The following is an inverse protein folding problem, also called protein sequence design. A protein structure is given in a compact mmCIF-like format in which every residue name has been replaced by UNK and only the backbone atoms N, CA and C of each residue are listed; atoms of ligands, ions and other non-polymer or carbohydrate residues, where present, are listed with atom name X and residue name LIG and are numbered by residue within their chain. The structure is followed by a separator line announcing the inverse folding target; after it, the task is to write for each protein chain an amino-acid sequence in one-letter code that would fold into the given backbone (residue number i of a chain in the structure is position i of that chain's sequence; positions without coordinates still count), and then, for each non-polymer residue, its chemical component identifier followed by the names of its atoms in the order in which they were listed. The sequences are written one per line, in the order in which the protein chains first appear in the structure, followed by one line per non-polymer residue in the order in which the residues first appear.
data_IF_362980448695
#
_entry.id   IF_362980448695
#
_cell.length_a   1.000
_cell.length_b   1.000
_cell.length_c   1.000
_cell.angle_alpha   90.00
_cell.angle_beta   90.00
_cell.angle_gamma   90.00
#
_symmetry.space_group_name_H-M   'P 1'
#
loop_
_entity.id
_entity.type
_entity.pdbx_description
1 polymer ?
#
# COMPACT_ATOMS: atom_id res chain seq x y z
N UNK A 1 9.00 -4.58 -12.63
CA UNK A 1 10.47 -4.40 -11.82
C UNK A 1 10.47 -4.01 -10.88
N UNK A 2 9.34 -2.99 -9.98
CA UNK A 2 9.38 -2.13 -8.59
C UNK A 2 9.01 -3.02 -7.72
N UNK A 3 7.75 -4.20 -7.59
CA UNK A 3 7.47 -5.33 -7.24
C UNK A 3 8.40 -6.63 -6.71
N UNK A 4 9.33 -6.63 -7.70
CA UNK A 4 10.62 -7.69 -7.27
C UNK A 4 11.47 -7.29 -6.66
N UNK A 5 12.05 -6.13 -6.45
CA UNK A 5 12.51 -4.70 -5.94
C UNK A 5 12.25 -5.39 -4.41
N UNK A 6 10.83 -4.86 -4.69
CA UNK A 6 9.99 -4.78 -3.21
C UNK A 6 9.83 -6.01 -2.34
N UNK A 7 9.63 -7.14 -2.85
CA UNK A 7 9.50 -8.42 -2.53
C UNK A 7 11.37 -8.77 -1.95
N UNK A 8 12.13 -8.19 -2.92
CA UNK A 8 13.22 -8.91 -2.04
C UNK A 8 14.06 -8.38 -1.33
N UNK A 9 13.87 -6.56 -1.19
CA UNK A 9 14.15 -5.54 -0.15
C UNK A 9 13.72 -5.99 1.21
N UNK A 10 12.30 -6.70 1.70
CA UNK A 10 11.46 -6.92 2.60
C UNK A 10 11.78 -8.28 3.33
N UNK A 11 12.43 -8.70 2.02
CA UNK A 11 12.52 -10.46 2.37
C UNK A 11 14.26 -10.64 3.42
N UNK A 12 14.73 -9.22 3.36
CA UNK A 12 15.85 -9.60 4.15
C UNK A 12 15.37 -8.84 5.42
N UNK A 13 14.72 -7.50 5.52
CA UNK A 13 14.67 -7.56 7.07
C UNK A 13 14.50 -8.34 8.21
N UNK A 14 14.06 -9.61 8.41
CA UNK A 14 13.71 -10.32 9.24
C UNK A 14 15.04 -10.72 9.39
N UNK A 15 15.59 -11.44 8.66
CA UNK A 15 16.63 -12.47 9.11
C UNK A 15 17.76 -11.29 9.51
N UNK A 16 17.81 -10.40 8.74
CA UNK A 16 18.98 -9.14 9.27
C UNK A 16 18.40 -8.62 10.68
N UNK A 17 17.39 -8.46 11.19
CA UNK A 17 16.85 -8.11 12.37
C UNK A 17 17.16 -9.25 13.81
N UNK A 18 16.55 -10.64 12.82
CA UNK A 18 16.76 -11.74 14.47
C UNK A 18 18.38 -12.02 13.98
N UNK A 19 19.67 -11.83 13.62
CA UNK A 19 20.75 -11.71 13.63
C UNK A 19 21.84 -10.62 14.18
N UNK A 20 21.36 -9.37 14.03
CA UNK A 20 22.14 -8.20 14.84
C UNK A 20 20.86 -7.54 16.36
N UNK A 21 19.78 -7.95 16.54
CA UNK A 21 18.99 -7.28 17.20
C UNK A 21 18.89 -6.14 16.66
N UNK A 22 19.06 -5.23 17.70
CA UNK A 22 18.91 -3.98 17.74
C UNK A 22 19.78 -2.38 16.46
N UNK A 23 21.12 -3.31 16.53
CA UNK A 23 21.93 -3.19 15.19
C UNK A 23 21.37 -3.57 13.97
N UNK A 24 20.62 -4.03 14.30
CA UNK A 24 20.23 -4.78 13.00
C UNK A 24 19.27 -3.09 12.19
N UNK A 25 18.52 -2.98 12.65
CA UNK A 25 17.40 -1.47 12.36
C UNK A 25 18.65 -0.68 11.86
N UNK A 26 19.81 -0.40 12.46
CA UNK A 26 20.72 0.81 11.69
C UNK A 26 21.08 0.04 10.27
N UNK A 27 21.91 -1.12 10.64
CA UNK A 27 22.47 -2.00 9.02
C UNK A 27 21.40 -2.03 8.28
N UNK A 28 19.66 -2.13 8.69
CA UNK A 28 18.57 -1.50 7.34
C UNK A 28 19.04 -0.48 6.47
N UNK A 29 19.34 0.55 7.31
CA UNK A 29 19.59 2.07 7.12
C UNK A 29 20.74 2.11 6.10
N UNK A 30 21.95 1.66 6.48
CA UNK A 30 23.17 1.49 5.90
C UNK A 30 23.06 0.37 4.12
N UNK A 31 22.65 -0.51 4.71
CA UNK A 31 21.78 -1.66 3.15
C UNK A 31 21.04 -0.87 2.59
N UNK A 32 19.61 0.16 3.00
CA UNK A 32 18.73 1.23 2.17
C UNK A 32 19.60 2.12 1.35
N UNK A 33 20.49 3.01 2.12
CA UNK A 33 21.04 3.68 1.53
C UNK A 33 22.36 3.61 0.16
N UNK A 34 22.73 1.95 0.23
CA UNK A 34 23.79 1.61 -0.33
C UNK A 34 23.52 1.20 -1.50
N UNK A 35 22.24 0.43 -1.15
CA UNK A 35 21.05 0.35 -2.65
C UNK A 35 20.77 1.52 -3.46
N UNK A 36 20.55 2.64 -2.99
CA UNK A 36 19.92 3.86 -3.44
C UNK A 36 21.49 4.25 -3.98
N UNK A 37 22.71 4.57 -3.50
CA UNK A 37 23.82 4.83 -4.08
C UNK A 37 24.54 4.28 -5.32
N UNK A 38 24.00 2.54 -5.42
CA UNK A 38 24.38 1.56 -6.77
C UNK A 38 23.40 2.17 -7.59
N UNK A 39 21.76 2.49 -7.31
CA UNK A 39 21.20 3.10 -8.37
C UNK A 39 21.56 4.34 -8.60
N UNK A 40 21.91 5.24 -7.84
CA UNK A 40 22.35 6.64 -8.65
C UNK A 40 23.60 6.13 -9.47
N UNK A 41 24.20 5.22 -8.81
CA UNK A 41 25.93 5.06 -9.87
C UNK A 41 25.09 4.28 -11.46
N UNK A 42 24.47 3.73 -11.01
CA UNK A 42 23.76 2.81 -12.46
C UNK A 42 22.87 3.83 -13.27
N UNK A 43 22.58 4.69 -12.83
CA UNK A 43 21.69 5.81 -13.94
C UNK A 43 22.73 6.75 -14.40
N UNK A 44 23.96 7.02 -13.58
CA UNK A 44 24.69 7.68 -14.13
C UNK A 44 25.85 7.54 -15.44
N UNK A 45 25.78 5.77 -14.94
CA UNK A 45 26.68 5.20 -16.01
C UNK A 45 26.10 4.51 -16.77
N UNK A 46 24.66 4.12 -16.85
CA UNK A 46 24.29 3.23 -18.27
C UNK A 46 22.67 4.07 -18.41
N UNK A 47 22.21 5.16 -17.60
CA UNK A 47 21.27 6.06 -18.33
C UNK A 47 21.68 7.09 -19.59
N UNK A 48 21.60 6.54 -20.73
CA UNK A 48 21.44 7.94 -21.66
C UNK A 48 19.96 8.85 -21.72
N UNK A 49 20.16 9.92 -21.62
CA UNK A 49 18.73 10.86 -21.73
C UNK A 49 18.48 10.65 -23.28
N UNK A 50 17.35 10.45 -23.15
CA UNK A 50 16.65 10.55 -24.64
C UNK A 50 16.50 12.44 -24.89
N UNK A 51 17.44 12.68 -25.85
CA UNK A 51 17.32 14.05 -26.40
C UNK A 51 15.87 14.75 -26.65
N UNK A 52 16.29 15.96 -25.46
CA UNK A 52 14.99 16.67 -25.21
C UNK A 52 14.41 17.79 -26.21
N UNK A 53 13.24 16.69 -27.20
CA UNK A 53 12.74 17.41 -28.39
C UNK A 53 11.76 18.50 -28.08
N UNK A 54 11.47 18.98 -26.78
CA UNK A 54 10.71 20.08 -26.70
C UNK A 54 11.43 21.29 -25.78
N UNK A 55 10.77 22.46 -25.82
CA UNK A 55 10.96 23.44 -24.74
C UNK A 55 10.66 23.24 -23.17
N UNK A 56 11.38 22.98 -22.30
CA UNK A 56 10.70 22.71 -20.74
C UNK A 56 9.51 23.54 -20.55
N UNK A 57 8.29 23.02 -19.86
CA UNK A 57 7.10 24.17 -19.86
C UNK A 57 7.59 24.52 -18.00
N UNK A 58 6.94 25.73 -18.73
CA UNK A 58 7.31 27.21 -17.78
C UNK A 58 6.32 26.90 -16.15
N UNK A 59 6.44 27.50 -15.46
CA UNK A 59 5.60 27.44 -13.96
C UNK A 59 4.09 27.49 -14.91
N UNK A 60 4.20 28.98 -15.19
CA UNK A 60 2.43 28.87 -15.47
C UNK A 60 1.86 27.74 -16.58
N UNK A 61 2.68 27.30 -17.05
CA UNK A 61 1.88 26.42 -18.26
C UNK A 61 1.81 25.07 -17.15
N UNK A 62 2.35 24.92 -16.50
CA UNK A 62 2.26 23.69 -15.13
C UNK A 62 0.85 24.02 -14.31
N UNK A 63 0.95 25.31 -13.65
CA UNK A 63 0.15 25.66 -13.12
C UNK A 63 -1.60 25.72 -14.10
N UNK A 64 -1.61 26.21 -15.17
CA UNK A 64 -2.73 26.37 -15.89
C UNK A 64 -3.07 24.80 -16.20
N UNK A 65 -2.35 23.88 -16.55
CA UNK A 65 -2.32 22.71 -16.47
C UNK A 65 -3.27 21.77 -15.23
N UNK A 66 -2.59 21.77 -14.15
CA UNK A 66 -3.51 21.95 -13.03
C UNK A 66 -4.81 21.99 -12.95
N UNK A 67 -4.31 23.88 -13.10
CA UNK A 67 -6.36 24.26 -13.25
C UNK A 67 -7.26 23.25 -13.97
N UNK A 68 -6.72 22.72 -15.12
CA UNK A 68 -7.49 22.20 -16.25
C UNK A 68 -8.10 20.57 -15.93
N UNK A 69 -6.98 19.89 -15.19
CA UNK A 69 -7.15 18.89 -14.36
C UNK A 69 -8.45 18.87 -13.34
N UNK A 70 -7.88 19.98 -12.40
CA UNK A 70 -8.63 19.92 -11.34
C UNK A 70 -10.20 20.31 -11.83
N UNK A 71 -10.13 21.21 -12.82
CA UNK A 71 -12.12 21.68 -13.00
C UNK A 71 -12.67 20.27 -14.16
N UNK A 72 -11.64 19.47 -14.56
CA UNK A 72 -12.34 18.36 -14.66
C UNK A 72 -13.03 17.32 -13.93
N UNK A 73 -14.12 17.09 -13.56
CA UNK A 73 -14.72 16.69 -12.53
C UNK A 73 -14.62 15.10 -12.77
N UNK A 74 -14.67 14.52 -14.11
CA UNK A 74 -14.51 13.06 -13.82
C UNK A 74 -12.84 12.79 -13.27
N UNK A 75 -11.71 13.21 -13.66
CA UNK A 75 -10.64 13.24 -13.42
C UNK A 75 -10.64 13.57 -11.88
N UNK A 76 -10.53 14.49 -11.00
CA UNK A 76 -10.95 14.56 -10.19
C UNK A 76 -11.87 13.68 -9.20
N UNK A 77 -13.37 13.45 -9.67
CA UNK A 77 -13.79 12.20 -9.15
C UNK A 77 -13.14 11.05 -9.04
N UNK A 78 -12.59 10.95 -9.96
CA UNK A 78 -11.03 9.91 -10.16
C UNK A 78 -10.42 9.32 -9.11
N UNK A 79 -9.64 10.69 -9.18
CA UNK A 79 -8.34 10.72 -8.13
C UNK A 79 -9.29 10.73 -6.45
N UNK A 80 -10.38 11.33 -6.36
CA UNK A 80 -10.66 10.69 -5.27
C UNK A 80 -11.33 9.75 -4.62
N UNK A 81 -11.32 8.73 -5.20
CA UNK A 81 -11.88 7.25 -5.64
C UNK A 81 -10.51 6.59 -5.21
N UNK A 82 -9.92 6.86 -6.13
CA UNK A 82 -8.52 6.07 -5.99
C UNK A 82 -8.23 6.52 -4.74
N UNK A 83 -8.08 7.62 -4.19
CA UNK A 83 -7.41 8.04 -2.81
C UNK A 83 -7.45 7.25 -1.72
N UNK A 84 -9.53 6.92 -1.75
CA UNK A 84 -9.65 5.88 -0.82
C UNK A 84 -8.66 4.43 -0.72
N UNK A 85 -9.11 4.05 -2.03
CA UNK A 85 -8.28 2.57 -2.21
C UNK A 85 -6.29 2.45 -1.68
N UNK A 86 -6.21 3.87 -2.26
CA UNK A 86 -4.21 3.83 -1.41
C UNK A 86 -4.25 4.11 -0.18
N UNK A 87 -5.27 5.32 0.30
CA UNK A 87 -5.38 5.07 2.19
C UNK A 87 -5.60 3.32 2.62
N UNK A 88 -6.36 2.84 2.02
CA UNK A 88 -6.36 0.91 3.05
C UNK A 88 -5.12 0.51 2.56
N UNK A 89 -4.65 0.54 1.42
CA UNK A 89 -3.01 0.70 0.69
C UNK A 89 -2.26 0.84 1.59
N UNK A 90 -2.20 1.88 2.11
CA UNK A 90 -1.21 2.42 3.36
C UNK A 90 -1.31 1.74 4.23
N UNK A 91 -1.98 1.07 4.88
CA UNK A 91 -2.48 0.69 5.99
C UNK A 91 -2.18 -0.69 6.06
N UNK A 92 -1.16 -1.70 5.10
CA UNK A 92 -0.56 -2.79 5.02
C UNK A 92 1.32 -1.84 6.21
N UNK A 93 1.61 -0.81 5.60
CA UNK A 93 2.65 -0.07 6.48
C UNK A 93 2.49 0.46 7.92
N UNK A 94 1.35 1.21 7.99
CA UNK A 94 1.09 2.33 8.92
C UNK A 94 0.44 1.43 10.33
N UNK A 95 -0.78 0.22 9.81
CA UNK A 95 -1.86 -0.11 10.87
C UNK A 95 -1.10 -1.61 11.20
N UNK A 96 -1.10 -2.10 9.88
CA UNK A 96 -0.74 -3.76 10.44
C UNK A 96 -0.01 -4.42 10.91
N UNK A 97 1.42 -3.60 11.02
CA UNK A 97 2.28 -3.93 11.90
C UNK A 97 2.07 -3.96 13.28
N UNK A 98 1.73 -2.64 13.94
CA UNK A 98 1.20 -2.17 15.37
C UNK A 98 0.18 -3.54 15.44
N UNK A 99 -0.77 -3.62 14.47
CA UNK A 99 -1.64 -4.41 15.14
C UNK A 99 -1.82 -5.80 15.45
N UNK A 100 -1.10 -6.43 14.42
CA UNK A 100 -0.39 -7.47 14.56
C UNK A 100 0.67 -8.10 15.63
N UNK A 101 1.76 -7.19 16.10
CA UNK A 101 2.62 -6.90 17.14
C UNK A 101 1.45 -7.19 18.80
N UNK A 102 0.35 -6.05 18.45
CA UNK A 102 -0.26 -5.83 19.74
C UNK A 102 -1.10 -7.52 20.04
N UNK A 103 -1.64 -7.73 19.31
CA UNK A 103 -2.76 -8.72 19.18
C UNK A 103 -1.99 -10.67 19.18
N UNK A 104 -0.91 -10.09 17.69
CA UNK A 104 -0.61 -12.00 17.76
C UNK A 104 0.64 -11.99 18.31
N UNK A 105 1.23 -10.99 19.19
CA UNK A 105 2.73 -11.12 20.09
C UNK A 105 3.62 -10.56 19.05
N UNK A 106 4.90 -10.46 20.38
CA UNK A 106 6.40 -10.15 19.03
C UNK A 106 6.82 -11.39 18.63
N UNK A 107 6.53 -12.83 18.77
CA UNK A 107 7.07 -13.57 17.51
C UNK A 107 6.09 -13.05 16.22
N UNK A 108 5.26 -12.39 15.43
CA UNK A 108 4.88 -11.97 14.43
C UNK A 108 5.76 -11.75 13.50
N UNK A 109 5.76 -11.60 12.54
CA UNK A 109 6.68 -11.30 11.56
C UNK A 109 5.66 -10.39 10.40
N UNK A 110 5.58 -8.48 10.52
CA UNK A 110 4.58 -7.99 9.58
C UNK A 110 5.22 -7.53 8.63
N UNK A 111 6.96 -7.81 8.09
CA UNK A 111 7.91 -7.72 7.22
C UNK A 111 7.49 -9.07 6.33
N UNK A 112 7.28 -9.71 6.61
CA UNK A 112 6.86 -10.98 5.50
C UNK A 112 5.80 -10.92 5.08
N UNK A 113 4.50 -10.47 6.49
CA UNK A 113 3.16 -10.63 5.89
C UNK A 113 3.38 -9.61 4.68
N UNK A 114 3.19 -8.12 4.96
CA UNK A 114 3.49 -7.48 3.88
C UNK A 114 4.62 -7.46 2.27
N UNK A 115 5.18 -8.65 2.33
CA UNK A 115 5.75 -8.91 1.41
C UNK A 115 4.70 -9.96 0.32
N UNK A 116 3.38 -10.43 1.04
CA UNK A 116 2.58 -11.25 0.08
C UNK A 116 1.72 -10.16 -0.37
N UNK A 117 2.34 -9.27 -0.57
CA UNK A 117 1.69 -7.54 -1.29
C UNK A 117 2.32 -7.92 -2.91
N UNK A 118 3.59 -7.44 -2.84
CA UNK A 118 4.32 -7.76 -4.05
C UNK A 118 4.76 -8.99 -4.61
N UNK A 119 4.55 -10.12 -3.68
CA UNK A 119 4.46 -11.60 -4.40
C UNK A 119 3.03 -11.57 -5.24
N UNK A 120 2.25 -11.22 -4.29
CA UNK A 120 0.75 -11.41 -5.10
C UNK A 120 0.48 -10.55 -6.59
N UNK A 121 1.19 -9.59 -6.35
CA UNK A 121 1.23 -9.01 -7.36
C UNK A 121 2.36 -8.84 -9.00
N UNK A 122 2.89 -9.46 -8.45
CA UNK A 122 4.23 -10.29 -9.33
C UNK A 122 3.41 -11.19 -10.30
N UNK A 123 3.09 -12.47 -9.44
CA UNK A 123 2.20 -13.28 -9.79
C UNK A 123 1.24 -13.36 -10.64
N UNK A 124 0.00 -12.02 -10.50
CA UNK A 124 -1.33 -12.02 -11.16
C UNK A 124 -0.93 -11.18 -12.30
N UNK A 125 -0.41 -9.96 -12.34
CA UNK A 125 -0.08 -8.97 -13.02
C UNK A 125 -0.77 -8.72 -14.41
N UNK A 126 0.12 -10.39 -15.09
CA UNK A 126 0.09 -10.49 -16.17
C UNK A 126 -1.12 -11.42 -16.71
N UNK A 127 -1.66 -12.72 -16.00
CA UNK A 127 -2.72 -12.95 -15.72
C UNK A 127 -3.93 -11.56 -15.99
N UNK A 128 -4.41 -10.69 -15.22
CA UNK A 128 -5.22 -10.13 -15.01
C UNK A 128 -4.93 -9.10 -15.88
N UNK A 129 -3.98 -8.72 -16.15
CA UNK A 129 -3.82 -8.04 -17.74
C UNK A 129 -4.46 -8.56 -19.33
N UNK A 130 -4.21 -10.15 -19.10
CA UNK A 130 -4.64 -10.36 -20.20
C UNK A 130 -6.53 -10.52 -20.22
N UNK A 131 -6.63 -11.12 -18.94
CA UNK A 131 -8.18 -11.17 -18.71
C UNK A 131 -8.89 -9.75 -19.09
N UNK A 132 -8.21 -8.44 -18.78
CA UNK A 132 -8.90 -7.64 -18.96
C UNK A 132 -9.00 -6.31 -19.96
N UNK A 133 -7.62 -7.35 -21.34
CA UNK A 133 -7.20 -6.66 -22.48
C UNK A 133 -8.57 -6.44 -22.97
N UNK A 134 -9.61 -6.88 -23.25
CA UNK A 134 -10.53 -6.38 -23.91
C UNK A 134 -11.66 -5.50 -22.88
N UNK A 135 -11.19 -5.22 -22.07
CA UNK A 135 -12.26 -4.30 -20.94
C UNK A 135 -11.59 -3.22 -21.08
N UNK A 136 -12.21 -2.22 -20.65
CA UNK A 136 -11.78 -0.62 -20.42
C UNK A 136 -11.51 -0.59 -19.39
N UNK A 137 -10.47 0.39 -19.40
CA UNK A 137 -9.68 0.70 -18.23
C UNK A 137 -10.45 0.85 -16.90
N UNK A 138 -11.48 1.56 -17.01
CA UNK A 138 -12.90 2.04 -15.45
C UNK A 138 -13.06 0.87 -15.41
N UNK A 139 -13.44 -0.05 -16.23
CA UNK A 139 -13.96 -1.68 -15.57
C UNK A 139 -13.41 -2.17 -14.66
N UNK A 140 -11.96 -2.44 -15.40
CA UNK A 140 -11.10 -2.97 -14.35
C UNK A 140 -10.95 -2.57 -13.00
N UNK A 141 -10.44 -1.19 -13.24
CA UNK A 141 -10.64 -0.33 -11.88
C UNK A 141 -12.09 -0.67 -10.81
N UNK A 142 -13.15 -0.53 -11.50
CA UNK A 142 -14.27 -0.66 -10.62
C UNK A 142 -14.41 -2.37 -10.12
N UNK A 143 -13.33 -2.86 -11.07
CA UNK A 143 -13.37 -4.89 -10.00
C UNK A 143 -12.61 -4.94 -9.01
N UNK A 144 -11.48 -4.31 -9.20
CA UNK A 144 -10.58 -4.16 -8.32
C UNK A 144 -11.01 -3.40 -6.79
N UNK A 145 -11.58 -2.13 -7.01
CA UNK A 145 -12.55 -1.21 -5.98
C UNK A 145 -13.39 -2.36 -5.03
N UNK A 146 -13.81 -3.55 -6.16
CA UNK A 146 -14.74 -4.26 -5.12
C UNK A 146 -13.89 -5.29 -4.02
N UNK A 147 -12.96 -5.47 -4.85
CA UNK A 147 -12.13 -6.82 -4.05
C UNK A 147 -11.57 -6.07 -2.98
N UNK A 148 -10.92 -4.40 -2.51
CA UNK A 148 -10.64 -4.16 -1.64
C UNK A 148 -10.94 -4.25 -0.24
N UNK A 149 -12.41 -3.60 -0.45
CA UNK A 149 -13.40 -3.76 0.87
C UNK A 149 -13.42 -5.18 1.57
N UNK A 150 -13.40 -6.83 0.42
CA UNK A 150 -13.50 -8.27 0.64
C UNK A 150 -11.62 -8.21 1.39
N UNK A 151 -10.79 -8.04 1.08
CA UNK A 151 -9.23 -7.49 2.13
C UNK A 151 -9.23 -7.08 3.09
N UNK A 152 -10.03 -5.54 3.64
CA UNK A 152 -10.38 -5.31 5.04
C UNK A 152 -11.37 -6.14 5.81
N UNK A 153 -12.64 -6.73 4.99
CA UNK A 153 -13.28 -7.79 6.35
C UNK A 153 -12.81 -8.90 6.33
N UNK A 154 -11.69 -9.42 5.70
CA UNK A 154 -10.86 -10.85 5.91
C UNK A 154 -9.68 -10.12 6.94
N UNK A 155 -8.71 -9.00 7.24
CA UNK A 155 -7.96 -8.86 8.02
C UNK A 155 -9.27 -8.64 9.28
N UNK A 156 -10.34 -7.85 9.26
CA UNK A 156 -11.30 -8.13 10.39
C UNK A 156 -11.37 -8.97 10.84
N UNK A 157 -12.10 -10.03 10.40
CA UNK A 157 -12.20 -11.37 10.70
C UNK A 157 -11.34 -12.38 11.73
N UNK A 158 -10.00 -12.10 11.83
CA UNK A 158 -8.80 -12.49 12.56
C UNK A 158 -9.23 -12.27 13.64
N UNK A 159 -9.97 -11.36 14.17
CA UNK A 159 -9.99 -10.77 15.70
C UNK A 159 -11.04 -11.58 16.61
N UNK A 160 -11.79 -12.23 15.28
CA UNK A 160 -13.33 -12.68 15.65
C UNK A 160 -13.37 -14.18 16.12
N UNK A 161 -11.87 -15.00 15.82
CA UNK A 161 -11.38 -16.25 15.92
C UNK A 161 -10.70 -16.73 16.95
N UNK A 162 -10.93 -17.86 17.60
CA UNK A 162 -10.53 -18.07 18.91
C UNK A 162 -8.83 -17.92 19.04
N UNK A 163 -8.38 -17.11 19.67
CA UNK A 163 -6.80 -16.62 19.31
C UNK A 163 -6.14 -17.94 20.10
N UNK A 164 -6.73 -18.86 20.62
CA UNK A 164 -6.11 -20.06 21.47
C UNK A 164 -5.53 -20.95 20.49
N UNK A 165 -5.98 -20.88 19.06
CA UNK A 165 -6.05 -21.83 17.63
C UNK A 165 -5.04 -21.04 17.35
N UNK A 166 -3.98 -22.10 16.81
CA UNK A 166 -3.25 -22.00 15.65
C UNK A 166 -3.62 -22.37 14.10
N UNK A 167 -3.91 -21.75 13.07
CA UNK A 167 -3.94 -21.66 11.78
C UNK A 167 -2.84 -21.84 10.93
N UNK A 168 -2.18 -23.00 10.38
CA UNK A 168 -1.42 -23.01 9.55
C UNK A 168 0.19 -22.64 10.45
N UNK A 169 0.25 -22.99 11.55
CA UNK A 169 1.39 -22.36 12.76
C UNK A 169 1.03 -21.32 13.05
N UNK A 170 0.31 -19.95 12.21
CA UNK A 170 -0.16 -18.60 12.98
C UNK A 170 -1.22 -18.26 13.60
N UNK A 171 -0.95 -17.46 14.80
CA UNK A 171 -1.90 -16.92 15.10
C UNK A 171 -3.11 -16.48 14.01
N UNK A 172 -4.28 -16.70 14.62
CA UNK A 172 -5.78 -16.08 13.93
C UNK A 172 -5.56 -14.91 13.14
N UNK A 173 -5.12 -13.45 13.99
CA UNK A 173 -5.17 -12.37 13.16
C UNK A 173 -4.04 -12.55 12.18
N UNK A 174 -2.94 -12.64 12.41
CA UNK A 174 -1.56 -12.65 11.39
C UNK A 174 -2.35 -13.56 10.08
N UNK A 175 -2.55 -14.87 10.37
CA UNK A 175 -3.34 -15.70 9.20
C UNK A 175 -4.46 -14.83 8.28
N UNK A 176 -5.51 -14.21 8.99
CA UNK A 176 -6.45 -13.42 8.18
C UNK A 176 -5.46 -12.32 7.86
N UNK A 177 -5.11 -11.45 8.58
CA UNK A 177 -4.46 -10.46 8.11
C UNK A 177 -2.97 -10.64 6.21
N UNK A 178 -2.37 -11.93 6.21
CA UNK A 178 -2.41 -12.29 5.23
C UNK A 178 -3.24 -13.15 3.85
N UNK A 179 -4.29 -13.51 4.34
CA UNK A 179 -5.38 -13.71 3.75
C UNK A 179 -6.02 -12.38 3.22
N UNK A 180 -6.56 -11.23 3.83
CA UNK A 180 -6.25 -10.23 3.51
C UNK A 180 -5.35 -9.43 2.75
N UNK A 181 -4.07 -9.51 3.11
CA UNK A 181 -3.02 -8.79 2.15
C UNK A 181 -3.01 -9.57 0.74
N UNK A 182 -3.33 -11.12 1.11
CA UNK A 182 -3.96 -11.72 -0.92
C UNK A 182 -4.76 -11.01 -1.72
N UNK A 183 -6.22 -10.48 -1.13
CA UNK A 183 -6.74 -9.53 -1.52
C UNK A 183 -6.42 -8.16 -2.06
N UNK A 184 -5.73 -7.61 -1.22
CA UNK A 184 -5.03 -6.31 -1.33
C UNK A 184 -4.50 -6.30 -2.28
N UNK A 185 -3.42 -7.36 -2.67
CA UNK A 185 -2.32 -6.94 -4.09
C UNK A 185 -2.99 -7.83 -5.31
N UNK A 186 -4.31 -8.71 -5.16
CA UNK A 186 -4.85 -8.64 -6.44
C UNK A 186 -5.80 -7.43 -6.55
N UNK A 187 -6.49 -6.66 -6.20
CA UNK A 187 -7.17 -5.16 -6.26
C UNK A 187 -6.22 -4.58 -6.91
N UNK A 188 -4.60 -4.00 -6.20
CA UNK A 188 -3.89 -3.59 -6.71
C UNK A 188 -3.35 -3.78 -8.30
N UNK A 189 -3.45 -5.14 -8.72
CA UNK A 189 -3.35 -5.46 -9.72
C UNK A 189 -3.97 -5.65 -10.89
N UNK A 190 -5.77 -5.00 -10.21
CA UNK A 190 -6.74 -4.17 -10.99
C UNK A 190 -6.50 -2.90 -11.45
N UNK A 191 -6.07 -2.27 -10.35
CA UNK A 191 -6.29 -0.14 -10.69
C UNK A 191 -5.30 -0.09 -11.31
N UNK A 192 -3.68 -0.48 -10.79
CA UNK A 192 -2.90 0.60 -10.53
C UNK A 192 -2.14 0.53 -11.90
N UNK A 193 -2.07 -0.63 -12.84
CA UNK A 193 -1.98 -0.40 -14.37
C UNK A 193 -2.85 0.09 -15.15
N UNK A 194 -4.25 -0.06 -14.72
CA UNK A 194 -5.14 0.73 -15.80
C UNK A 194 -5.58 1.85 -15.05
N UNK A 195 -5.22 2.84 -13.70
CA UNK A 195 -5.52 3.80 -13.35
C UNK A 195 -4.63 4.89 -14.79
N UNK A 196 -3.31 4.72 -14.75
CA UNK A 196 -1.76 5.17 -15.45
C UNK A 196 -2.28 5.20 -16.98
N UNK A 197 -2.50 4.33 -17.25
CA UNK A 197 -2.97 4.05 -18.63
C UNK A 197 -4.16 5.23 -18.74
N UNK A 198 -5.39 5.47 -17.96
CA UNK A 198 -6.56 5.90 -17.94
C UNK A 198 -6.00 7.64 -18.08
N UNK A 199 -5.72 8.27 -17.22
CA UNK A 199 -4.66 8.93 -17.02
C UNK A 199 -4.08 10.04 -18.31
N UNK A 200 -3.43 9.06 -18.95
CA UNK A 200 -1.95 9.08 -20.30
C UNK A 200 -3.44 9.16 -21.48
N UNK A 201 -4.17 8.33 -21.86
CA UNK A 201 -5.22 8.72 -22.55
C UNK A 201 -6.09 9.92 -22.60
N UNK A 202 -6.39 10.34 -21.04
CA UNK A 202 -7.33 11.66 -21.25
C UNK A 202 -6.14 13.17 -21.51
N UNK A 203 -5.25 12.73 -21.73
CA UNK A 203 -3.99 14.06 -21.96
C UNK A 203 -4.45 14.72 -23.39
N UNK A 204 -4.05 15.65 -23.51
CA UNK A 204 -3.79 16.26 -24.65
C UNK A 204 -2.37 16.18 -25.29
N UNK A 205 -2.34 15.91 -26.33
CA UNK A 205 -1.14 15.35 -27.63
C UNK A 205 0.26 16.13 -26.53
N UNK A 206 0.90 15.37 -26.28
CA UNK A 206 2.50 16.10 -25.58
C UNK A 206 2.04 16.30 -24.34
N UNK A 207 1.42 16.36 -23.50
CA UNK A 207 1.21 16.41 -22.40
C UNK A 207 0.53 15.16 -21.22
N UNK A 208 1.34 14.21 -22.00
CA UNK A 208 1.15 12.48 -21.44
C UNK A 208 1.77 12.66 -19.90
N UNK A 209 2.75 12.82 -19.98
CA UNK A 209 3.62 13.26 -19.41
C UNK A 209 3.37 14.07 -17.59
N UNK A 210 2.59 15.31 -17.80
CA UNK A 210 1.94 16.34 -17.43
C UNK A 210 1.03 15.55 -16.24
N UNK A 211 -0.09 14.99 -17.16
CA UNK A 211 -1.19 14.15 -16.89
C UNK A 211 -0.61 12.79 -15.86
N UNK A 212 0.26 12.21 -16.19
CA UNK A 212 0.67 11.54 -15.18
C UNK A 212 1.16 11.67 -14.20
N UNK A 213 1.84 13.12 -14.00
CA UNK A 213 2.57 13.60 -12.65
C UNK A 213 1.06 14.18 -11.79
N UNK A 214 0.13 14.54 -12.62
CA UNK A 214 -0.68 14.76 -11.89
C UNK A 214 -1.91 13.75 -11.24
N UNK A 215 -1.61 12.62 -11.84
CA UNK A 215 -2.25 11.51 -11.40
C UNK A 215 -1.94 10.42 -9.97
N UNK A 216 -0.74 11.35 -10.00
CA UNK A 216 -0.15 11.02 -8.38
C UNK A 216 -0.65 11.91 -7.14
N UNK A 217 -1.42 13.15 -7.68
CA UNK A 217 -2.27 13.63 -6.36
C UNK A 217 -2.81 13.07 -5.28
N UNK A 218 -3.49 12.06 -6.14
CA UNK A 218 -4.42 10.69 -5.06
C UNK A 218 -2.69 10.20 -3.94
N UNK A 219 -1.92 9.93 -4.19
CA UNK A 219 -0.75 9.59 -3.71
C UNK A 219 -0.23 11.16 -2.15
N UNK A 220 -0.75 12.29 -2.62
CA UNK A 220 -0.57 13.25 -2.26
C UNK A 220 -1.43 13.04 -0.90
N UNK A 221 -2.68 12.72 -1.44
CA UNK A 221 -4.31 13.28 -0.42
C UNK A 221 -4.12 11.84 0.43
N UNK A 222 -3.90 10.60 -0.18
CA UNK A 222 -3.78 9.14 0.67
C UNK A 222 -2.87 9.44 1.44
N UNK A 223 -1.63 9.85 1.61
CA UNK A 223 -0.92 9.86 2.44
C UNK A 223 -1.01 10.63 3.98
N UNK A 224 -1.56 12.27 3.54
CA UNK A 224 -2.02 12.50 4.87
C UNK A 224 -2.89 12.18 5.30
N UNK A 225 -4.34 11.67 4.64
CA UNK A 225 -5.16 11.12 5.43
C UNK A 225 -5.05 9.13 6.07
N UNK A 226 -4.28 8.56 4.56
CA UNK A 226 -3.98 7.77 5.25
C UNK A 226 -3.02 7.29 6.37
N UNK A 227 -2.09 8.50 6.93
CA UNK A 227 -1.15 8.16 7.91
C UNK A 227 -1.63 8.70 9.01
N UNK A 228 -2.74 10.33 8.77
CA UNK A 228 -3.41 10.45 9.70
C UNK A 228 -4.50 9.36 11.00
N UNK A 229 -5.04 9.09 9.96
CA UNK A 229 -6.52 8.18 10.89
C UNK A 229 -6.00 6.95 11.40
N UNK A 230 -5.06 6.43 10.89
CA UNK A 230 -4.47 4.62 11.62
C UNK A 230 -4.22 5.37 13.34
N UNK A 231 -3.30 6.54 13.11
CA UNK A 231 -3.06 6.82 14.81
C UNK A 231 -3.78 6.89 16.13
N UNK A 232 -4.88 7.69 15.43
CA UNK A 232 -6.66 7.66 15.89
C UNK A 232 -6.80 6.27 15.96
N UNK A 233 -7.37 5.46 15.12
CA UNK A 233 -8.25 4.46 15.30
C UNK A 233 -7.12 3.31 15.98
N UNK A 234 -5.99 3.06 15.99
CA UNK A 234 -5.05 2.16 16.77
C UNK A 234 -4.98 2.99 18.43
N UNK A 235 -4.80 3.96 18.67
CA UNK A 235 -5.16 4.58 20.24
C UNK A 235 -6.20 4.18 20.59
N UNK A 236 -7.75 4.18 19.77
CA UNK A 236 -8.76 3.73 20.35
C UNK A 236 -9.09 2.35 20.66
N UNK A 237 -8.85 1.31 19.64
CA UNK A 237 -9.76 0.27 19.24
C UNK A 237 -8.38 -0.42 19.80
N UNK A 238 -6.87 -0.50 19.42
CA UNK A 238 -5.95 -1.37 19.60
C UNK A 238 -4.56 -0.62 20.27
N UNK A 239 -4.89 -0.29 21.60
CA UNK A 239 -4.25 0.55 22.20
C UNK A 239 -3.02 0.12 22.55
N UNK A 240 -1.96 0.64 23.22
CA UNK A 240 -0.67 0.05 23.50
C UNK A 240 -0.46 -0.94 25.11
N UNK A 241 -0.04 -1.83 24.35
CA UNK A 241 -0.41 -2.95 26.37
C UNK A 241 0.45 -2.16 27.04
N UNK A 242 1.05 -1.45 27.07
CA UNK A 242 2.47 -0.80 28.22
C UNK A 242 1.45 0.31 28.92
N UNK A 243 0.54 0.50 28.17
CA UNK A 243 -0.15 1.81 29.05
C UNK A 243 -1.45 1.21 29.99
N UNK A 244 -1.54 0.29 29.99
CA UNK A 244 -2.51 -1.19 31.10
C UNK A 244 -1.90 -1.41 32.28
N UNK A 245 -2.42 -1.70 33.56
CA UNK A 245 -1.84 -2.25 34.29
C UNK A 245 -2.04 -3.44 34.45
N UNK A 246 -2.73 -4.39 33.88
CA UNK A 246 -2.78 -5.49 33.58
C UNK A 246 -2.91 -6.19 32.28
N UNK A 247 -3.25 -7.50 31.98
CA UNK A 247 -3.24 -8.10 30.36
C UNK A 247 -4.77 -7.93 30.21
N UNK A 248 -5.47 -8.28 31.26
CA UNK A 248 -7.14 -8.48 31.46
C UNK A 248 -7.21 -7.18 30.90
N UNK A 249 -7.39 -6.02 31.15
CA UNK A 249 -7.50 -4.57 31.34
C UNK A 249 -7.48 -4.33 29.78
N UNK A 250 -5.99 -4.70 29.07
CA UNK A 250 -5.50 -4.21 27.98
C UNK A 250 -6.74 -5.13 26.82
N UNK A 251 -6.68 -6.37 26.88
CA UNK A 251 -7.69 -7.12 26.21
C UNK A 251 -8.97 -6.88 25.90
N UNK A 252 -9.42 -6.50 27.48
CA UNK A 252 -10.84 -5.50 27.29
C UNK A 252 -11.25 -4.48 26.35
N UNK A 253 -9.98 -3.34 26.38
CA UNK A 253 -9.84 -2.14 25.46
C UNK A 253 -9.94 -2.20 24.10
N UNK A 254 -9.01 -4.01 23.74
CA UNK A 254 -8.56 -4.17 22.73
C UNK A 254 -9.68 -5.22 22.15
N UNK A 255 -10.81 -5.19 23.06
CA UNK A 255 -12.02 -6.39 21.98
C UNK A 255 -12.27 -5.45 20.81
N UNK A 256 -12.71 -4.73 20.49
CA UNK A 256 -13.16 -4.03 19.29
C UNK A 256 -11.93 -3.86 18.10
N UNK A 257 -11.09 -4.37 18.46
CA UNK A 257 -9.33 -3.93 17.36
C UNK A 257 -9.84 -4.05 15.79
N UNK A 258 -10.61 -5.09 15.98
CA UNK A 258 -11.32 -5.12 14.34
C UNK A 258 -11.72 -4.28 13.60
N UNK A 259 -12.68 -3.42 14.23
CA UNK A 259 -13.29 -2.43 13.83
C UNK A 259 -12.67 -1.16 13.13
N UNK A 260 -11.30 -1.01 13.35
CA UNK A 260 -10.22 -0.68 12.58
C UNK A 260 -9.94 -1.04 11.22
N UNK A 261 -10.27 -1.93 10.92
CA UNK A 261 -10.77 -2.55 9.65
C UNK A 261 -11.76 -2.39 9.03
N UNK A 262 -13.36 -2.19 9.90
CA UNK A 262 -13.79 -2.01 9.23
C UNK A 262 -14.33 -0.33 8.43
N UNK A 263 -13.65 0.37 9.36
CA UNK A 263 -13.29 1.59 8.82
C UNK A 263 -12.67 1.96 7.79
N UNK A 264 -11.44 0.97 7.35
CA UNK A 264 -10.83 1.06 6.32
C UNK A 264 -11.73 0.14 5.21
N UNK A 265 -12.54 -0.67 5.21
CA UNK A 265 -13.45 -1.35 4.41
C UNK A 265 -14.58 -0.44 3.95
N UNK A 266 -15.06 0.41 4.99
CA UNK A 266 -15.86 1.72 4.55
C UNK A 266 -15.07 2.81 3.20
N UNK A 267 -14.40 2.73 3.48
CA UNK A 267 -13.48 4.35 3.08
C UNK A 267 -12.87 3.46 1.38
N UNK A 268 -12.73 1.93 1.33
CA UNK A 268 -12.63 1.48 0.23
C UNK A 268 -13.21 1.62 -0.95
#
# INVERSE_FOLDING_TARGET
MVNIGAFSGKTIVKPLREALGNEGLITLNYFSASMTFLALLAIWFFYKSAQHSGEGKTFGQIWNALIKVCSNGRLITLIIIITGFWMVQHQLYATMPKYVLRLAGEGASPSWYANVNPLVVVLTVNLVTQMMRKRTALTSMTVGMFIMPISALCMASGNMLDGNTNILGMHPVAFMMVVGIVFQGLAETFISPRFLEYFSLQAPKGEEGLYLGFSHLHSFLSSIFGFGLPGFLLSKYCPEPTLFASHEEWLTASANAHYIWYYFGAIA
#
